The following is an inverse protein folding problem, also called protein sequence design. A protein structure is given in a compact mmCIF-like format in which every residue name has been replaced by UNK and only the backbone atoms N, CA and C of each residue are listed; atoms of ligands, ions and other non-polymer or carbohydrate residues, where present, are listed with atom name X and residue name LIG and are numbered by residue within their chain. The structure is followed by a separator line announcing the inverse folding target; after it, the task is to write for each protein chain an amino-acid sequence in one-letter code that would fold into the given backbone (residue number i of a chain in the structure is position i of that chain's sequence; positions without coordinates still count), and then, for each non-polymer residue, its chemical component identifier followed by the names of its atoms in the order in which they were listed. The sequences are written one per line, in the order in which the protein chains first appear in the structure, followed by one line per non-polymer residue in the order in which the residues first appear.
data_IF_886045576638
#
_entry.id   IF_886045576638
#
_cell.length_a   1.000
_cell.length_b   1.000
_cell.length_c   1.000
_cell.angle_alpha   90.00
_cell.angle_beta   90.00
_cell.angle_gamma   90.00
#
_symmetry.space_group_name_H-M   'P 1'
#
loop_
_entity.id
_entity.type
_entity.pdbx_description
1 polymer ?
#
# COMPACT_ATOMS: atom_id res chain seq x y z
N UNK A 1 26.91 2.29 -20.60
CA UNK A 1 25.83 1.68 -20.00
C UNK A 1 24.52 1.93 -21.07
N UNK A 2 23.71 2.33 -21.55
CA UNK A 2 22.37 2.35 -22.09
C UNK A 2 22.21 0.98 -23.16
N UNK A 3 23.42 1.02 -23.79
CA UNK A 3 23.18 -0.51 -24.61
C UNK A 3 23.07 -1.53 -23.57
N UNK A 4 23.34 -2.16 -22.33
CA UNK A 4 23.34 -2.79 -21.49
C UNK A 4 22.42 -3.05 -21.26
N UNK A 5 21.35 -1.81 -20.81
CA UNK A 5 20.18 -1.89 -20.38
C UNK A 5 19.17 -1.64 -21.38
N UNK A 6 19.06 -1.78 -22.81
CA UNK A 6 18.39 -1.90 -24.17
C UNK A 6 17.41 -2.78 -23.64
N UNK A 7 17.65 -4.18 -23.34
CA UNK A 7 16.45 -5.06 -23.09
C UNK A 7 15.64 -4.74 -21.53
N UNK A 8 16.50 -4.72 -20.98
CA UNK A 8 16.30 -4.60 -19.40
C UNK A 8 14.96 -3.22 -18.91
N UNK A 9 15.26 -2.40 -20.15
CA UNK A 9 14.07 -1.20 -19.91
C UNK A 9 12.93 -1.66 -20.43
N UNK A 10 12.55 -3.18 -21.23
CA UNK A 10 11.49 -3.23 -21.34
C UNK A 10 10.55 -4.00 -19.74
N UNK A 11 9.08 -3.36 -19.92
CA UNK A 11 8.86 -4.08 -18.37
C UNK A 11 8.32 -5.52 -18.92
N UNK A 12 8.15 -6.71 -17.76
CA UNK A 12 8.17 -7.82 -17.83
C UNK A 12 6.47 -8.01 -17.55
N UNK A 13 5.91 -9.11 -18.65
CA UNK A 13 4.52 -9.66 -18.75
C UNK A 13 4.81 -10.91 -17.51
N UNK A 14 3.64 -10.83 -16.42
CA UNK A 14 3.69 -12.29 -16.36
C UNK A 14 2.11 -11.93 -15.86
N UNK A 15 1.18 -13.14 -15.15
CA UNK A 15 0.01 -13.49 -14.55
C UNK A 15 -0.32 -13.52 -13.33
N UNK A 16 -1.33 -13.55 -12.61
CA UNK A 16 -1.77 -13.83 -11.72
C UNK A 16 -2.07 -15.27 -11.30
N UNK A 17 -2.52 -16.17 -10.18
CA UNK A 17 -2.95 -17.64 -10.10
C UNK A 17 -4.28 -17.07 -10.80
N UNK A 18 -5.18 -16.69 -11.08
CA UNK A 18 -6.19 -16.32 -11.94
C UNK A 18 -6.32 -15.72 -13.20
N UNK A 19 -4.89 -15.82 -13.82
CA UNK A 19 -4.53 -15.07 -15.30
C UNK A 19 -4.60 -13.96 -15.07
N UNK A 20 -4.98 -12.80 -14.49
CA UNK A 20 -4.87 -11.66 -14.43
C UNK A 20 -3.56 -10.93 -14.93
N UNK A 21 -3.58 -10.16 -16.41
CA UNK A 21 -2.11 -9.31 -16.49
C UNK A 21 -1.10 -8.87 -15.65
N UNK A 22 0.17 -9.30 -15.41
CA UNK A 22 0.76 -8.17 -14.00
C UNK A 22 2.11 -7.37 -14.88
N UNK A 23 2.50 -6.58 -14.43
CA UNK A 23 3.95 -6.33 -14.76
C UNK A 23 5.05 -6.10 -13.80
N UNK A 24 6.19 -6.73 -14.10
CA UNK A 24 7.14 -6.84 -12.59
C UNK A 24 8.28 -5.79 -13.50
N UNK A 25 8.50 -4.98 -13.13
CA UNK A 25 9.77 -4.29 -13.60
C UNK A 25 9.99 -2.83 -12.74
N UNK A 26 10.93 -3.05 -12.41
CA UNK A 26 11.88 -2.28 -11.44
C UNK A 26 11.96 -2.72 -9.63
N UNK A 27 12.99 -1.71 -8.82
CA UNK A 27 12.81 -2.34 -7.63
C UNK A 27 13.75 -1.51 -6.94
N UNK A 28 13.76 0.11 -6.93
CA UNK A 28 14.26 0.92 -6.00
C UNK A 28 13.98 0.82 -4.42
N UNK A 29 14.95 1.15 -3.70
CA UNK A 29 15.08 0.92 -2.09
C UNK A 29 13.71 2.37 -2.08
N UNK A 30 13.11 1.88 -0.88
CA UNK A 30 12.20 3.52 -0.54
C UNK A 30 12.57 3.66 0.85
N UNK A 31 13.69 3.80 0.74
CA UNK A 31 14.52 4.89 2.29
C UNK A 31 15.56 5.87 1.41
N UNK A 32 16.46 5.55 0.42
CA UNK A 32 17.11 5.92 0.05
C UNK A 32 16.88 6.43 -1.75
N UNK A 33 15.62 5.77 -2.32
CA UNK A 33 15.18 6.37 -3.28
C UNK A 33 13.31 5.96 -3.39
N UNK A 34 12.88 5.95 -4.42
CA UNK A 34 11.42 6.38 -4.04
C UNK A 34 10.30 4.85 -3.83
N UNK A 35 10.85 3.81 -4.19
CA UNK A 35 10.38 2.29 -3.57
C UNK A 35 8.79 1.72 -4.60
N UNK A 36 9.27 2.62 -5.67
CA UNK A 36 8.27 2.24 -7.00
C UNK A 36 8.41 1.23 -7.89
N UNK A 37 7.68 0.50 -8.68
CA UNK A 37 8.20 0.02 -9.85
C UNK A 37 8.32 1.03 -10.98
N UNK A 38 8.56 0.86 -12.04
CA UNK A 38 9.32 1.72 -12.74
C UNK A 38 7.91 2.67 -13.61
N UNK A 39 8.19 3.92 -14.17
CA UNK A 39 6.67 4.25 -14.84
C UNK A 39 6.50 3.83 -15.45
N UNK A 40 7.51 3.07 -16.78
CA UNK A 40 7.09 2.59 -17.86
C UNK A 40 6.35 1.73 -17.37
N UNK A 41 6.32 0.72 -17.04
CA UNK A 41 4.94 -0.42 -16.44
C UNK A 41 4.22 0.29 -16.24
N UNK A 42 3.87 1.50 -14.86
CA UNK A 42 2.37 1.55 -14.84
C UNK A 42 1.96 2.75 -16.21
N UNK A 43 2.49 3.51 -16.97
CA UNK A 43 1.99 4.08 -17.96
C UNK A 43 1.21 2.80 -19.02
N UNK A 44 2.48 1.87 -19.27
CA UNK A 44 1.72 0.39 -20.27
C UNK A 44 0.52 0.32 -19.43
N UNK A 45 0.20 -0.08 -18.07
CA UNK A 45 -0.58 -0.66 -17.47
C UNK A 45 -2.21 0.35 -17.78
N UNK A 46 -1.69 1.49 -17.29
CA UNK A 46 -2.60 2.69 -17.38
C UNK A 46 -3.66 2.79 -19.38
N UNK A 47 -2.57 2.41 -20.38
CA UNK A 47 -2.75 2.36 -21.63
C UNK A 47 -3.63 1.05 -22.08
N UNK A 48 -2.86 0.06 -21.40
CA UNK A 48 -3.64 -1.50 -21.67
C UNK A 48 -5.20 -2.06 -20.87
N UNK A 49 -4.89 -1.53 -19.71
CA UNK A 49 -5.90 -1.78 -18.36
C UNK A 49 -7.09 -0.46 -18.27
N UNK A 50 -8.03 -1.17 -17.77
CA UNK A 50 -9.13 0.25 -17.30
C UNK A 50 -8.70 0.45 -15.82
N UNK A 51 -8.25 -0.35 -15.27
CA UNK A 51 -7.69 -0.16 -14.07
C UNK A 51 -6.22 -0.12 -13.64
N UNK A 52 -5.47 0.12 -13.19
CA UNK A 52 -3.86 -0.26 -12.99
C UNK A 52 -3.93 -0.24 -11.38
N UNK A 53 -3.61 -1.34 -10.91
CA UNK A 53 -3.05 -1.37 -9.68
C UNK A 53 -1.40 -1.49 -9.22
N UNK A 54 -1.05 -0.34 -8.52
CA UNK A 54 0.54 -0.40 -8.17
C UNK A 54 0.66 -0.23 -6.53
N UNK A 55 1.94 -0.15 -6.31
CA UNK A 55 2.22 -0.40 -4.84
C UNK A 55 3.60 0.85 -4.72
N UNK A 56 3.41 1.45 -3.81
CA UNK A 56 4.85 2.00 -2.96
C UNK A 56 5.48 1.48 -1.96
N UNK A 57 6.76 1.26 -2.04
CA UNK A 57 7.08 0.22 -0.49
C UNK A 57 7.06 0.83 0.80
N UNK A 58 7.69 0.22 1.91
CA UNK A 58 6.77 0.94 3.61
C UNK A 58 5.41 1.17 4.07
N UNK A 59 5.17 2.48 4.36
CA UNK A 59 4.19 2.98 5.00
C UNK A 59 3.84 4.26 3.95
N UNK A 60 2.60 4.38 4.10
CA UNK A 60 2.06 6.04 3.68
C UNK A 60 3.07 7.11 3.65
N UNK A 61 3.74 6.99 5.00
CA UNK A 61 4.75 7.97 5.32
C UNK A 61 5.90 8.33 4.54
N UNK A 62 6.37 6.70 3.50
CA UNK A 62 7.03 6.90 3.06
C UNK A 62 7.25 6.67 1.37
N UNK A 63 6.43 5.36 1.29
CA UNK A 63 6.54 4.78 0.09
C UNK A 63 5.07 5.62 -0.22
N UNK A 64 4.10 5.68 -0.08
CA UNK A 64 2.97 7.27 -0.91
C UNK A 64 3.20 8.27 -1.16
N UNK A 65 3.79 8.95 -0.16
CA UNK A 65 4.22 10.30 -0.05
C UNK A 65 5.26 10.48 -1.31
N UNK A 66 6.40 9.62 -1.48
CA UNK A 66 7.02 10.04 -2.38
C UNK A 66 6.90 9.15 -3.87
N UNK A 67 5.70 8.36 -3.60
CA UNK A 67 4.94 8.14 -4.86
C UNK A 67 4.15 9.44 -5.10
N UNK A 68 3.42 9.86 -4.69
CA UNK A 68 2.91 11.21 -4.78
C UNK A 68 3.79 12.57 -4.89
N UNK A 69 4.60 12.60 -4.50
CA UNK A 69 5.37 14.02 -4.50
C UNK A 69 6.46 13.75 -5.38
N UNK A 70 7.35 12.31 -6.00
CA UNK A 70 8.29 12.46 -6.88
C UNK A 70 7.36 11.37 -7.99
N UNK A 71 6.87 10.65 -7.97
CA UNK A 71 6.90 9.51 -9.07
C UNK A 71 5.50 10.44 -9.86
N UNK A 72 4.35 10.35 -9.48
CA UNK A 72 3.02 10.93 -9.97
C UNK A 72 3.69 12.77 -10.76
N UNK A 73 4.17 13.45 -10.19
CA UNK A 73 4.91 14.52 -10.60
C UNK A 73 5.81 14.72 -12.16
N UNK A 74 6.69 13.14 -12.00
CA UNK A 74 7.89 13.34 -12.76
C UNK A 74 6.91 12.01 -14.09
N UNK A 75 6.30 11.49 -13.56
CA UNK A 75 5.69 10.23 -14.65
C UNK A 75 4.25 11.31 -15.60
N UNK A 76 3.76 12.02 -14.81
CA UNK A 76 2.64 13.00 -15.36
C UNK A 76 0.93 12.18 -15.39
N UNK A 77 1.07 11.43 -14.53
CA UNK A 77 -0.30 10.56 -13.93
C UNK A 77 -0.48 10.75 -12.54
N UNK A 78 -2.20 10.83 -12.37
CA UNK A 78 -2.73 11.26 -11.08
C UNK A 78 -3.73 9.70 -10.66
N UNK A 79 -3.33 9.26 -8.99
CA UNK A 79 -4.14 8.33 -8.92
C UNK A 79 -5.64 8.52 -8.58
N UNK A 80 -6.45 7.67 -9.25
CA UNK A 80 -7.77 8.22 -8.48
C UNK A 80 -7.95 7.54 -7.12
N UNK A 81 -7.52 6.53 -6.85
CA UNK A 81 -7.94 6.11 -5.71
C UNK A 81 -6.53 5.85 -5.04
N UNK A 82 -6.96 5.65 -3.39
CA UNK A 82 -5.58 5.09 -2.59
C UNK A 82 -6.10 3.92 -1.91
N UNK A 83 -5.70 2.72 -1.90
CA UNK A 83 -5.92 1.88 -0.77
C UNK A 83 -4.56 1.37 0.37
N UNK A 84 -4.95 1.72 1.72
CA UNK A 84 -4.75 1.64 2.77
C UNK A 84 -4.79 0.29 3.55
N UNK A 85 -3.36 -0.09 3.14
CA UNK A 85 -4.08 -2.16 4.20
C UNK A 85 -3.25 -1.85 5.45
N UNK A 86 -4.45 -2.43 6.51
CA UNK A 86 -3.46 -3.10 7.79
C UNK A 86 -4.16 -4.14 7.99
N UNK A 87 -3.73 -4.78 9.43
CA UNK A 87 -4.08 -5.79 9.83
C UNK A 87 -4.66 -5.71 11.59
N UNK A 88 -5.41 -6.19 11.85
CA UNK A 88 -5.46 -6.23 13.50
C UNK A 88 -4.37 -6.58 13.88
N UNK A 89 -3.72 -7.54 13.46
CA UNK A 89 -2.65 -7.79 14.72
C UNK A 89 -0.88 -7.26 14.60
N UNK A 90 -1.11 -6.17 13.36
CA UNK A 90 0.31 -4.73 13.52
C UNK A 90 -0.36 -3.66 13.93
N UNK A 91 -1.72 -3.82 14.33
CA UNK A 91 -2.29 -2.37 14.98
C UNK A 91 -2.20 -2.81 16.40
N UNK A 92 -2.60 -4.09 16.87
CA UNK A 92 -2.34 -4.52 18.35
C UNK A 92 -0.72 -4.67 18.36
N UNK A 93 0.23 -4.29 17.25
CA UNK A 93 1.74 -4.35 17.72
C UNK A 93 1.84 -2.60 18.42
N UNK A 94 1.89 -1.70 17.06
CA UNK A 94 1.46 -0.71 17.66
C UNK A 94 0.96 0.00 18.43
N UNK A 95 0.16 -0.99 18.69
CA UNK A 95 -0.47 -0.51 20.63
C UNK A 95 0.03 -1.26 21.63
N UNK A 96 1.03 -1.89 21.23
CA UNK A 96 2.30 -2.29 22.47
C UNK A 96 2.53 -3.90 22.40
N UNK A 97 1.58 -4.64 22.01
CA UNK A 97 1.82 -6.20 21.91
C UNK A 97 3.25 -6.27 21.54
N UNK A 98 3.38 -7.48 22.15
CA UNK A 98 4.28 -8.19 21.43
C UNK A 98 4.38 -9.14 20.80
N UNK A 99 5.07 -9.49 19.42
CA UNK A 99 4.62 -9.97 18.39
C UNK A 99 4.32 -11.70 18.84
N UNK A 100 4.70 -12.25 19.79
CA UNK A 100 4.29 -13.64 20.48
C UNK A 100 3.15 -13.57 21.07
N UNK A 101 2.21 -12.58 21.22
CA UNK A 101 0.99 -12.44 21.66
C UNK A 101 0.11 -12.00 20.94
N UNK A 102 0.13 -11.88 20.18
CA UNK A 102 -1.05 -11.35 18.95
C UNK A 102 -1.91 -11.94 18.31
N UNK A 103 -2.33 -13.17 18.90
CA UNK A 103 -3.20 -14.25 18.84
C UNK A 103 -4.44 -14.21 20.10
N UNK A 104 -4.21 -12.91 20.98
CA UNK A 104 -5.06 -12.69 21.89
C UNK A 104 -5.83 -11.65 21.48
N UNK A 105 -7.30 -11.72 21.85
CA UNK A 105 -8.00 -10.46 21.67
C UNK A 105 -7.92 -9.48 22.72
N UNK A 106 -7.39 -8.26 22.06
CA UNK A 106 -6.43 -7.54 22.86
C UNK A 106 -7.31 -5.66 22.46
N UNK A 107 -8.59 -5.37 22.80
CA UNK A 107 -8.95 -4.02 22.12
C UNK A 107 -8.39 -3.24 22.30
N UNK A 108 -8.16 -2.98 23.78
CA UNK A 108 -7.72 -1.87 24.06
C UNK A 108 -6.05 -1.45 23.36
N UNK A 109 -5.37 -2.35 23.19
CA UNK A 109 -4.41 -2.17 22.50
C UNK A 109 -4.50 -2.10 21.05
N UNK A 110 -5.85 -2.66 20.32
CA UNK A 110 -5.63 -2.06 18.82
C UNK A 110 -6.29 -0.59 19.10
N UNK A 111 -7.36 -0.40 19.99
CA UNK A 111 -7.38 1.23 19.91
C UNK A 111 -6.10 2.42 19.97
N UNK A 112 -5.66 1.72 20.66
CA UNK A 112 -3.69 2.75 20.82
C UNK A 112 -3.44 2.68 19.55
N UNK A 113 -3.30 1.47 19.22
CA UNK A 113 -2.95 1.18 17.79
C UNK A 113 -3.53 1.70 16.53
N UNK A 114 -4.59 1.96 16.57
CA UNK A 114 -5.75 2.65 15.45
C UNK A 114 -4.89 3.88 15.24
N UNK A 115 -3.95 5.09 16.10
CA UNK A 115 -3.41 6.29 16.06
C UNK A 115 -2.43 6.26 14.83
N UNK A 116 -1.80 5.11 14.52
CA UNK A 116 -0.61 4.72 13.02
C UNK A 116 -2.14 4.82 12.06
N UNK A 117 -2.67 3.65 11.87
CA UNK A 117 -3.83 4.21 11.09
C UNK A 117 -4.31 5.33 10.58
N UNK A 118 -5.12 5.90 11.29
CA UNK A 118 -5.64 7.51 11.78
C UNK A 118 -4.84 8.08 11.26
N UNK A 119 -3.20 8.38 11.64
CA UNK A 119 -2.42 9.20 10.93
C UNK A 119 -1.95 9.06 9.57
N UNK A 120 -2.12 7.89 9.28
CA UNK A 120 -2.03 7.43 7.85
C UNK A 120 -2.83 8.07 6.57
N UNK A 121 -4.41 7.93 7.30
CA UNK A 121 -5.09 8.44 6.83
C UNK A 121 -5.71 9.78 6.76
N UNK A 122 -5.31 10.47 7.65
CA UNK A 122 -4.68 12.22 7.65
C UNK A 122 -3.83 12.59 6.52
N UNK A 123 -2.83 12.04 6.61
CA UNK A 123 -1.76 11.75 5.63
C UNK A 123 -2.33 12.03 4.10
N UNK A 124 -2.93 10.61 3.98
CA UNK A 124 -3.37 10.61 2.52
C UNK A 124 -4.20 11.29 1.64
N UNK A 125 -4.94 11.80 3.35
CA UNK A 125 -6.61 12.84 2.47
C UNK A 125 -5.66 14.26 2.34
N UNK A 126 -4.25 14.27 2.32
CA UNK A 126 -3.92 15.79 2.39
C UNK A 126 -3.67 15.69 0.72
N UNK A 127 -3.27 14.41 -0.07
CA UNK A 127 -3.26 14.67 -1.50
C UNK A 127 -4.63 14.54 -2.37
N UNK A 128 -5.83 15.09 -1.08
CA UNK A 128 -7.09 14.93 -2.20
C UNK A 128 -7.71 13.49 -3.00
N UNK A 129 -6.82 12.60 -2.98
CA UNK A 129 -7.30 11.67 -3.63
C UNK A 129 -8.36 10.34 -2.21
N UNK A 130 -9.41 10.10 -3.26
CA UNK A 130 -10.25 9.27 -2.28
C UNK A 130 -9.51 7.81 -1.50
N UNK A 131 -10.00 7.34 -0.58
CA UNK A 131 -8.87 6.72 0.11
C UNK A 131 -9.79 5.67 0.60
N UNK A 132 -9.64 4.25 0.40
CA UNK A 132 -10.51 3.00 1.35
C UNK A 132 -9.56 2.48 1.87
N UNK A 133 -9.82 2.17 3.10
CA UNK A 133 -9.11 1.01 4.36
C UNK A 133 -9.18 -0.87 3.56
N UNK A 134 -8.31 -1.27 3.44
CA UNK A 134 -7.97 -2.61 3.34
C UNK A 134 -7.44 -3.56 4.50
N UNK A 135 -8.72 -3.87 5.13
CA UNK A 135 -8.13 -4.74 6.66
C UNK A 135 -8.35 -6.33 6.04
N UNK A 136 -6.72 -6.84 5.59
CA UNK A 136 -6.13 -7.75 5.54
C UNK A 136 -6.86 -8.93 6.84
N UNK A 137 -7.72 -9.63 6.61
CA UNK A 137 -8.25 -10.52 7.34
C UNK A 137 -7.15 -12.27 8.11
N UNK A 138 -6.99 -12.48 9.15
CA UNK A 138 -6.33 -13.84 9.45
C UNK A 138 -7.36 -14.47 10.14
N UNK A 139 -6.75 -16.06 10.31
CA UNK A 139 -7.88 -16.66 10.61
C UNK A 139 -7.83 -16.77 12.51
N UNK A 140 -6.71 -16.03 13.15
CA UNK A 140 -6.86 -15.79 14.15
C UNK A 140 -7.79 -14.34 15.19
N UNK A 141 -8.24 -13.15 13.85
CA UNK A 141 -8.98 -12.14 13.99
C UNK A 141 -10.13 -12.47 14.69
N UNK A 142 -10.68 -12.12 15.79
CA UNK A 142 -12.09 -11.95 16.07
C UNK A 142 -13.01 -11.38 15.84
N UNK A 143 -14.31 -11.27 15.62
CA UNK A 143 -15.33 -10.68 15.42
C UNK A 143 -15.76 -9.08 15.57
N UNK A 144 -15.40 -9.43 17.10
CA UNK A 144 -15.53 -7.90 18.25
C UNK A 144 -14.06 -7.35 17.31
N UNK A 145 -12.99 -7.36 17.30
CA UNK A 145 -11.80 -7.02 16.83
C UNK A 145 -12.29 -6.32 15.13
N UNK A 146 -13.00 -6.92 14.23
CA UNK A 146 -13.03 -7.02 12.90
C UNK A 146 -13.95 -5.79 13.22
N UNK A 147 -15.17 -5.74 13.89
CA UNK A 147 -16.02 -4.69 13.90
C UNK A 147 -15.89 -3.24 14.21
N UNK A 148 -14.46 -3.55 15.44
CA UNK A 148 -14.06 -2.06 16.24
C UNK A 148 -13.22 -1.45 14.85
N UNK A 149 -12.40 -2.07 14.53
CA UNK A 149 -11.68 -1.37 12.95
C UNK A 149 -12.33 -0.76 12.56
N UNK A 150 -13.68 -1.32 11.67
CA UNK A 150 -14.52 -0.99 10.61
C UNK A 150 -15.18 0.17 11.66
N UNK A 151 -15.80 0.01 12.72
CA UNK A 151 -16.84 1.53 13.05
C UNK A 151 -15.80 2.53 13.46
N UNK A 152 -14.42 2.53 13.86
CA UNK A 152 -13.39 3.42 13.50
C UNK A 152 -13.45 4.14 12.25
N UNK A 153 -12.98 3.53 11.28
CA UNK A 153 -13.17 3.41 10.15
C UNK A 153 -14.02 4.30 9.14
N UNK A 154 -14.79 4.32 9.66
CA UNK A 154 -16.20 4.75 9.76
C UNK A 154 -17.09 6.72 10.03
N UNK A 155 -16.12 7.22 11.22
CA UNK A 155 -16.20 8.30 11.73
C UNK A 155 -15.02 8.99 10.91
#
# INVERSE_FOLDING_TARGET
MALLLKEAIKPNLVQTLENTPAFVHGGPFANIAHGANTIMASKMALKLGEIAVTEAGFGADLGAEKFFDLVCPYAGFKPDATVLVATIRALKMHGGVAKAELGRLNLAALDKGLANLEKHVENIKKYGVPLVVALNHFPGDTGEEIDFVLARCRE
#
